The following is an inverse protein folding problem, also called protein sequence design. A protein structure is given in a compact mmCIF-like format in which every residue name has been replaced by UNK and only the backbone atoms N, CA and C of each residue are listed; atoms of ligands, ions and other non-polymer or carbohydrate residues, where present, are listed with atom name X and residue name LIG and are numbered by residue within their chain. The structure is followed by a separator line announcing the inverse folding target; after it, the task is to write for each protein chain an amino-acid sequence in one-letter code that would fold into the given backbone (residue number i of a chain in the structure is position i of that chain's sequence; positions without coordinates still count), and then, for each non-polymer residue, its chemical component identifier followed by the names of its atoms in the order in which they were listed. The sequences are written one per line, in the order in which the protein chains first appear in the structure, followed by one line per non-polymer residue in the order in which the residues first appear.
data_IF_711696374889
#
_entry.id   IF_711696374889
#
_cell.length_a   1.000
_cell.length_b   1.000
_cell.length_c   1.000
_cell.angle_alpha   90.00
_cell.angle_beta   90.00
_cell.angle_gamma   90.00
#
_symmetry.space_group_name_H-M   'P 1'
#
loop_
_entity.id
_entity.type
_entity.pdbx_description
1 polymer ?
#
# COMPACT_ATOMS: atom_id res chain seq x y z
N UNK A 1 -2.15 19.01 -22.75
CA UNK A 1 -2.66 20.20 -23.32
C UNK A 1 -0.94 20.90 -24.03
N UNK A 2 -0.57 20.68 -25.37
CA UNK A 2 0.62 21.28 -25.19
C UNK A 2 0.49 23.09 -25.39
N UNK A 3 1.30 23.84 -24.74
CA UNK A 3 0.53 25.26 -24.66
C UNK A 3 0.65 26.30 -25.85
N UNK A 4 1.78 25.50 -27.01
CA UNK A 4 2.14 26.21 -27.74
C UNK A 4 1.41 25.99 -29.27
N UNK A 5 0.57 24.50 -29.46
CA UNK A 5 -0.41 24.19 -30.10
C UNK A 5 -1.62 24.61 -30.18
N UNK A 6 -1.75 24.15 -28.43
CA UNK A 6 -3.28 24.09 -27.95
C UNK A 6 -4.12 22.26 -28.21
N UNK A 7 -3.09 21.71 -28.78
CA UNK A 7 -3.52 20.31 -29.37
C UNK A 7 -2.79 19.49 -28.21
N UNK A 8 -4.16 18.33 -27.26
CA UNK A 8 -3.65 17.31 -26.51
C UNK A 8 -2.69 16.52 -27.26
N UNK A 9 -1.35 16.16 -27.36
CA UNK A 9 -0.47 15.21 -27.27
C UNK A 9 -0.18 14.41 -26.20
N UNK A 10 0.18 13.20 -26.26
CA UNK A 10 0.60 11.80 -25.23
C UNK A 10 1.86 12.44 -24.63
N UNK A 11 1.99 12.25 -23.47
CA UNK A 11 3.10 12.20 -23.06
C UNK A 11 4.26 11.38 -23.71
N UNK A 12 5.41 11.44 -23.85
CA UNK A 12 6.64 10.11 -23.86
C UNK A 12 6.29 8.75 -22.87
N UNK A 13 5.76 8.90 -21.84
CA UNK A 13 5.58 7.95 -21.04
C UNK A 13 4.38 6.77 -20.96
N UNK A 14 3.88 7.43 -22.33
CA UNK A 14 2.54 6.39 -22.66
C UNK A 14 1.32 5.95 -22.30
N UNK A 15 0.91 6.63 -21.14
CA UNK A 15 -0.21 6.65 -20.38
C UNK A 15 -1.35 6.26 -20.84
N UNK A 16 -2.03 7.26 -21.27
CA UNK A 16 -2.90 7.39 -22.18
C UNK A 16 -3.28 5.97 -23.54
N UNK A 17 -2.45 6.01 -23.80
CA UNK A 17 -2.27 4.53 -25.08
C UNK A 17 -2.42 3.42 -23.92
N UNK A 18 -1.49 3.26 -22.76
CA UNK A 18 -1.65 2.30 -22.14
C UNK A 18 -3.22 1.79 -21.33
N UNK A 19 -3.91 3.14 -20.93
CA UNK A 19 -5.29 2.74 -20.68
C UNK A 19 -6.44 2.91 -21.63
N UNK A 20 -6.28 3.31 -22.52
CA UNK A 20 -7.38 3.29 -24.10
C UNK A 20 -7.15 1.54 -24.01
N UNK A 21 -5.44 1.11 -24.30
CA UNK A 21 -5.34 -0.26 -24.66
C UNK A 21 -5.82 -1.35 -23.44
N UNK A 22 -6.21 -0.68 -22.33
CA UNK A 22 -6.07 -1.84 -20.92
C UNK A 22 -8.27 -1.62 -21.19
N UNK A 23 -8.50 -0.13 -21.50
CA UNK A 23 -10.29 -0.57 -21.87
C UNK A 23 -10.73 -1.20 -22.94
N UNK A 24 -9.84 -1.21 -23.97
CA UNK A 24 -9.96 -2.21 -24.97
C UNK A 24 -9.66 -3.83 -25.21
N UNK A 25 -9.21 -4.46 -23.89
CA UNK A 25 -8.68 -5.51 -23.47
C UNK A 25 -8.63 -5.94 -22.09
N UNK A 26 -10.57 -5.68 -21.28
CA UNK A 26 -10.75 -5.97 -20.26
C UNK A 26 -10.24 -7.40 -19.33
N UNK A 27 -9.64 -8.11 -20.34
CA UNK A 27 -9.13 -9.51 -19.82
C UNK A 27 -7.63 -9.65 -19.63
N UNK A 28 -6.73 -8.42 -19.85
CA UNK A 28 -5.54 -8.50 -20.07
C UNK A 28 -5.28 -7.48 -18.69
N UNK A 29 -4.60 -7.89 -17.83
CA UNK A 29 -3.68 -7.62 -16.94
C UNK A 29 -2.72 -6.23 -16.95
N UNK A 30 -2.60 -4.85 -17.18
CA UNK A 30 -2.04 -3.93 -17.13
C UNK A 30 -1.38 -3.25 -15.66
N UNK A 31 -0.04 -2.95 -16.08
CA UNK A 31 0.42 -2.44 -14.60
C UNK A 31 0.96 -0.91 -14.66
N UNK A 32 0.66 -0.01 -14.03
CA UNK A 32 1.12 1.02 -14.49
C UNK A 32 2.41 1.38 -13.25
N UNK A 33 3.54 1.91 -13.40
CA UNK A 33 4.67 2.09 -12.67
C UNK A 33 4.88 3.72 -12.42
N UNK A 34 4.71 4.29 -11.54
CA UNK A 34 5.07 5.80 -11.27
C UNK A 34 6.61 5.85 -10.63
N UNK A 35 7.81 6.15 -10.88
CA UNK A 35 8.57 6.41 -10.24
C UNK A 35 8.80 7.71 -9.82
N UNK A 36 9.40 7.45 -8.90
CA UNK A 36 9.46 8.58 -7.76
C UNK A 36 8.40 9.44 -7.63
N UNK A 37 7.13 8.97 -6.76
CA UNK A 37 5.90 9.59 -7.29
C UNK A 37 5.74 10.67 -6.53
N UNK A 38 6.55 10.60 -5.43
CA UNK A 38 6.64 11.96 -4.42
C UNK A 38 7.88 13.04 -4.42
N UNK A 39 8.37 12.97 -5.40
CA UNK A 39 8.77 14.27 -6.27
C UNK A 39 8.18 15.86 -6.00
N UNK A 40 6.57 15.56 -6.28
CA UNK A 40 5.66 16.30 -6.87
C UNK A 40 4.95 15.79 -4.98
N UNK A 41 3.56 16.70 -4.72
CA UNK A 41 2.29 16.42 -4.14
C UNK A 41 1.53 15.53 -4.78
N UNK A 42 1.70 14.57 -4.14
CA UNK A 42 1.21 13.07 -5.12
C UNK A 42 -0.44 13.34 -4.92
N UNK A 43 -1.03 14.11 -4.10
CA UNK A 43 -2.47 14.37 -3.93
C UNK A 43 -3.27 15.15 -4.97
N UNK A 44 -1.76 16.32 -5.45
CA UNK A 44 -2.54 16.98 -6.08
C UNK A 44 -2.69 16.51 -7.86
N UNK A 45 -1.89 15.66 -8.20
CA UNK A 45 -1.93 14.85 -9.48
C UNK A 45 -2.85 13.29 -9.44
N UNK A 46 -2.42 12.46 -8.49
CA UNK A 46 -2.87 11.02 -8.32
C UNK A 46 -4.52 11.35 -7.77
N UNK A 47 -4.85 12.62 -6.72
CA UNK A 47 -6.37 12.71 -6.66
C UNK A 47 -7.37 11.93 -7.33
N UNK A 48 -7.22 12.29 -9.22
CA UNK A 48 -8.60 11.85 -9.99
C UNK A 48 -8.29 10.20 -9.80
N UNK A 49 -6.94 9.33 -9.64
CA UNK A 49 -7.34 8.14 -9.68
C UNK A 49 -7.85 7.58 -8.65
N UNK A 50 -7.22 8.02 -7.56
CA UNK A 50 -7.49 7.60 -6.15
C UNK A 50 -9.07 7.79 -5.70
N UNK A 51 -9.59 8.67 -6.36
CA UNK A 51 -11.03 8.99 -6.26
C UNK A 51 -11.59 7.84 -7.56
N UNK A 52 -11.52 7.86 -8.49
CA UNK A 52 -11.63 6.79 -9.19
C UNK A 52 -12.01 5.17 -8.84
N UNK A 53 -11.01 4.96 -8.08
CA UNK A 53 -10.22 3.70 -7.21
C UNK A 53 -11.71 3.74 -6.26
N UNK A 54 -12.54 4.17 -5.47
CA UNK A 54 -13.40 4.30 -4.45
C UNK A 54 -15.26 3.87 -5.19
N UNK A 55 -14.66 4.33 -6.99
CA UNK A 55 -16.46 4.30 -7.43
C UNK A 55 -16.28 2.46 -7.74
N UNK A 56 -18.04 1.90 -7.96
CA UNK A 56 -18.20 1.05 -8.49
C UNK A 56 -17.64 1.28 -9.57
N UNK A 57 -17.06 -0.10 -10.06
CA UNK A 57 -16.43 -0.82 -11.66
C UNK A 57 -16.93 0.35 -13.05
N UNK A 58 -18.43 0.16 -13.13
CA UNK A 58 -18.97 0.92 -14.45
C UNK A 58 -19.11 2.36 -14.15
N UNK A 59 -18.70 2.78 -13.13
CA UNK A 59 -18.53 4.09 -12.78
C UNK A 59 -17.41 4.95 -12.86
N UNK A 60 -16.01 4.08 -13.35
CA UNK A 60 -14.67 4.83 -12.92
C UNK A 60 -14.47 5.22 -14.56
N UNK A 61 -15.16 6.66 -14.82
CA UNK A 61 -14.51 7.44 -16.18
C UNK A 61 -13.82 8.58 -15.81
N UNK A 62 -12.30 8.46 -16.57
CA UNK A 62 -11.25 8.95 -16.35
C UNK A 62 -11.18 9.91 -17.51
N UNK A 63 -11.02 11.33 -17.20
CA UNK A 63 -10.86 12.14 -18.34
C UNK A 63 -9.47 12.49 -18.26
N UNK A 64 -9.14 11.96 -20.04
CA UNK A 64 -7.69 12.58 -19.98
C UNK A 64 -6.91 13.94 -20.51
N UNK A 65 -8.21 14.61 -21.15
CA UNK A 65 -8.45 15.96 -21.47
C UNK A 65 -10.06 16.63 -21.92
N UNK A 66 -9.56 17.88 -21.89
CA UNK A 66 -11.42 18.36 -22.11
C UNK A 66 -11.98 18.05 -23.43
N UNK A 67 -12.93 18.20 -23.56
CA UNK A 67 -13.42 17.50 -25.10
C UNK A 67 -13.76 18.83 -26.27
N UNK A 68 -13.35 19.76 -25.62
CA UNK A 68 -13.42 20.61 -26.62
C UNK A 68 -11.53 21.10 -27.13
N UNK A 69 -10.47 19.90 -26.93
CA UNK A 69 -9.28 20.05 -27.28
C UNK A 69 -9.06 19.27 -28.38
N UNK A 70 -8.66 19.38 -29.41
CA UNK A 70 -7.75 18.75 -30.69
C UNK A 70 -6.96 17.61 -30.18
N UNK A 71 -7.28 16.56 -30.14
CA UNK A 71 -5.88 15.19 -30.06
C UNK A 71 -5.14 14.92 -31.57
N UNK A 72 -4.04 15.05 -31.14
CA UNK A 72 -3.17 14.96 -32.70
C UNK A 72 -3.19 12.85 -32.92
N UNK A 73 -3.66 11.93 -31.96
CA UNK A 73 -3.75 10.61 -32.36
C UNK A 73 -4.98 9.82 -32.10
N UNK A 74 -6.18 10.68 -32.01
CA UNK A 74 -7.59 10.68 -32.02
C UNK A 74 -7.63 9.65 -30.36
N UNK A 75 -6.90 9.62 -29.59
CA UNK A 75 -7.45 9.10 -28.24
C UNK A 75 -8.98 9.86 -28.21
N UNK A 76 -9.63 8.87 -27.41
CA UNK A 76 -11.14 9.51 -26.71
C UNK A 76 -10.29 10.86 -25.76
N UNK A 77 -11.68 11.62 -25.21
CA UNK A 77 -11.29 12.43 -24.50
C UNK A 77 -11.65 11.59 -22.77
N UNK A 78 -11.98 10.67 -22.68
CA UNK A 78 -12.10 9.88 -21.79
C UNK A 78 -11.97 8.64 -21.93
N UNK A 79 -11.52 7.87 -20.87
CA UNK A 79 -11.81 6.19 -20.63
C UNK A 79 -12.61 5.58 -19.61
N UNK A 80 -12.77 4.30 -19.44
CA UNK A 80 -13.02 3.97 -18.71
C UNK A 80 -11.97 3.06 -18.16
N UNK A 81 -11.84 2.70 -16.56
CA UNK A 81 -10.54 2.44 -15.89
C UNK A 81 -11.20 0.98 -15.40
N UNK A 82 -11.05 -0.11 -16.00
CA UNK A 82 -11.18 -1.39 -15.70
C UNK A 82 -10.53 -2.11 -14.34
N UNK A 83 -10.77 -2.63 -13.43
CA UNK A 83 -9.92 -3.71 -12.30
C UNK A 83 -9.23 -4.58 -12.92
N UNK A 84 -8.73 -4.61 -14.09
CA UNK A 84 -7.17 -4.98 -15.00
C UNK A 84 -6.11 -4.22 -14.72
N UNK A 85 -6.51 -2.33 -14.58
CA UNK A 85 -5.27 -1.96 -14.21
C UNK A 85 -4.22 -1.88 -12.69
N UNK A 86 -3.32 -1.88 -12.36
CA UNK A 86 -2.75 -2.01 -11.38
C UNK A 86 -1.89 -0.91 -11.07
N UNK A 87 -1.83 0.37 -10.16
CA UNK A 87 -1.35 1.37 -9.81
C UNK A 87 -0.21 1.06 -9.36
N UNK A 88 1.17 1.04 -9.26
CA UNK A 88 2.30 0.69 -8.41
C UNK A 88 2.76 2.58 -8.15
N UNK A 89 3.52 2.43 -7.15
CA UNK A 89 4.52 3.63 -7.11
C UNK A 89 5.40 3.71 -6.22
N UNK A 90 6.86 4.00 -6.48
CA UNK A 90 7.86 3.83 -5.92
C UNK A 90 8.51 5.28 -5.32
N UNK A 91 8.67 5.09 -3.87
CA UNK A 91 8.81 6.72 -2.99
C UNK A 91 10.52 6.29 -2.68
N UNK A 92 10.81 7.73 -2.85
CA UNK A 92 11.90 8.11 -1.92
C UNK A 92 12.45 8.62 -1.00
N UNK A 93 12.27 8.33 0.76
CA UNK A 93 12.06 8.67 1.82
C UNK A 93 13.51 10.14 2.14
N UNK A 94 14.06 10.62 1.45
CA UNK A 94 14.64 11.28 1.39
C UNK A 94 14.31 12.82 1.77
N UNK A 95 15.40 13.83 1.88
CA UNK A 95 14.79 15.28 2.81
C UNK A 95 14.42 16.12 1.79
N UNK A 96 13.98 15.43 0.61
CA UNK A 96 13.65 16.83 -0.61
C UNK A 96 12.20 16.36 -1.10
N UNK A 97 11.51 15.33 -0.48
CA UNK A 97 10.60 14.87 -0.94
C UNK A 97 9.23 15.17 -0.08
N UNK A 98 7.92 14.93 -0.56
CA UNK A 98 6.59 15.46 0.46
C UNK A 98 6.04 14.52 0.69
N UNK A 99 5.80 14.50 2.18
CA UNK A 99 5.52 13.65 2.93
C UNK A 99 3.62 13.48 2.55
N UNK A 100 3.32 11.94 2.44
CA UNK A 100 2.15 11.69 2.25
C UNK A 100 0.87 11.78 3.51
N UNK A 101 -0.17 11.89 2.57
CA UNK A 101 -1.36 12.40 3.50
C UNK A 101 -1.93 11.36 4.24
N UNK A 102 -2.57 11.30 5.29
CA UNK A 102 -3.27 9.91 5.75
C UNK A 102 -4.24 9.26 5.03
N UNK A 103 -5.12 10.37 4.11
CA UNK A 103 -6.19 10.18 3.14
C UNK A 103 -5.68 9.11 2.01
N UNK A 104 -4.55 9.45 1.19
CA UNK A 104 -3.53 8.35 0.30
C UNK A 104 -3.00 6.87 0.75
N UNK A 105 -2.89 7.32 2.01
CA UNK A 105 -2.00 6.20 2.88
C UNK A 105 -2.96 5.44 3.28
N UNK A 106 -4.58 5.36 3.53
CA UNK A 106 -5.86 5.16 4.07
C UNK A 106 -6.26 3.87 2.89
N UNK A 107 -5.64 4.47 1.33
CA UNK A 107 -6.39 3.82 0.00
C UNK A 107 -4.92 3.04 -0.50
N UNK A 108 -3.77 3.02 0.65
CA UNK A 108 -2.81 2.38 -0.63
C UNK A 108 -1.63 0.96 0.30
N UNK A 109 -0.96 0.28 0.38
CA UNK A 109 -0.27 -0.57 0.84
C UNK A 109 1.20 0.28 0.67
N UNK A 110 1.77 0.44 1.75
CA UNK A 110 3.00 0.77 1.83
C UNK A 110 4.11 -0.67 1.96
N UNK A 111 4.37 -0.28 0.80
CA UNK A 111 5.89 -1.65 0.92
C UNK A 111 7.55 -0.96 1.10
N UNK A 112 7.90 -1.22 2.36
CA UNK A 112 9.29 -1.06 2.69
C UNK A 112 10.28 -2.31 2.35
N UNK A 113 10.76 -2.66 1.56
CA UNK A 113 11.59 -3.78 1.34
C UNK A 113 12.46 -3.88 1.96
N UNK A 114 13.18 -5.09 2.37
CA UNK A 114 14.27 -5.45 3.02
C UNK A 114 15.43 -5.15 2.73
N UNK A 115 16.43 -4.14 3.18
CA UNK A 115 17.88 -4.30 2.68
C UNK A 115 18.59 -5.57 3.11
N UNK A 116 19.14 -5.68 1.79
CA UNK A 116 20.36 -7.27 1.64
C UNK A 116 21.29 -6.51 2.02
N UNK A 117 21.94 -7.46 2.64
CA UNK A 117 23.03 -7.30 3.25
C UNK A 117 24.33 -7.39 1.77
N UNK A 118 25.72 -7.43 1.75
CA UNK A 118 26.22 -7.42 0.76
C UNK A 118 26.58 -8.94 0.11
N UNK A 119 26.96 -9.54 1.77
CA UNK A 119 26.88 -11.30 1.68
C UNK A 119 25.88 -12.08 0.80
N UNK A 120 24.67 -11.27 1.25
CA UNK A 120 23.68 -11.98 0.63
C UNK A 120 23.54 -12.12 -1.02
N UNK A 121 23.60 -10.51 -1.27
CA UNK A 121 23.54 -10.18 -2.53
C UNK A 121 25.00 -10.75 -3.48
N UNK A 122 26.13 -10.96 -2.67
CA UNK A 122 27.15 -11.72 -3.28
C UNK A 122 26.75 -13.25 -3.62
N UNK A 123 25.97 -13.75 -2.67
CA UNK A 123 25.81 -15.45 -2.57
C UNK A 123 24.42 -15.07 -3.70
N UNK A 124 23.42 -14.13 -3.70
CA UNK A 124 22.92 -14.55 -4.92
C UNK A 124 23.15 -14.11 -6.17
N UNK A 125 23.94 -13.53 -6.18
CA UNK A 125 24.74 -13.36 -7.68
C UNK A 125 25.71 -14.53 -7.90
N UNK A 126 26.67 -15.28 -7.31
CA UNK A 126 27.14 -16.45 -7.65
C UNK A 126 26.41 -17.82 -7.68
N UNK A 127 25.32 -17.61 -6.66
CA UNK A 127 24.05 -18.75 -6.68
C UNK A 127 23.35 -18.20 -8.01
N UNK A 128 23.58 -17.71 -9.17
CA UNK A 128 22.53 -17.43 -9.96
C UNK A 128 22.43 -18.57 -11.01
N UNK A 129 21.47 -19.52 -10.31
CA UNK A 129 21.02 -20.42 -11.34
C UNK A 129 20.27 -19.69 -12.39
N UNK A 130 20.64 -19.32 -13.67
CA UNK A 130 20.20 -18.84 -14.89
C UNK A 130 18.21 -19.21 -15.08
N UNK A 131 17.50 -19.74 -13.98
CA UNK A 131 16.37 -19.84 -14.41
C UNK A 131 15.16 -18.88 -14.76
N UNK A 132 15.32 -19.18 -16.03
CA UNK A 132 14.63 -17.95 -16.55
C UNK A 132 13.04 -17.83 -15.67
N UNK A 133 12.62 -16.53 -15.37
CA UNK A 133 11.31 -16.93 -14.44
C UNK A 133 10.35 -17.09 -15.35
N UNK A 134 9.43 -18.42 -15.46
CA UNK A 134 8.73 -19.03 -15.37
C UNK A 134 7.75 -18.16 -15.71
N UNK A 135 7.31 -17.52 -16.91
CA UNK A 135 6.11 -16.35 -17.30
C UNK A 135 4.97 -17.03 -17.51
N UNK A 136 4.13 -17.35 -16.83
CA UNK A 136 2.71 -17.61 -16.74
C UNK A 136 1.57 -16.63 -17.26
N UNK A 137 1.09 -16.65 -18.40
CA UNK A 137 0.23 -15.78 -18.44
C UNK A 137 -1.14 -15.99 -18.06
N UNK A 138 -1.02 -14.78 -17.16
CA UNK A 138 -2.35 -14.73 -16.18
C UNK A 138 -3.73 -13.87 -16.76
N UNK A 139 -4.81 -14.27 -16.51
CA UNK A 139 -6.49 -13.07 -16.97
C UNK A 139 -6.84 -12.49 -15.76
N UNK A 140 -7.38 -11.52 -16.37
CA UNK A 140 -8.14 -10.39 -15.17
C UNK A 140 -8.70 -11.61 -14.60
N UNK A 141 -9.88 -12.25 -15.24
CA UNK A 141 -10.75 -13.00 -14.55
C UNK A 141 -9.94 -14.46 -14.03
N UNK A 142 -9.01 -14.55 -13.83
CA UNK A 142 -8.48 -15.61 -13.01
C UNK A 142 -7.92 -15.01 -12.11
N UNK A 143 -7.03 -13.35 -12.07
CA UNK A 143 -6.33 -12.85 -10.72
C UNK A 143 -7.43 -12.26 -9.69
N UNK A 144 -8.66 -11.91 -10.70
CA UNK A 144 -9.93 -11.04 -9.95
C UNK A 144 -11.23 -11.31 -9.10
N UNK A 145 -11.03 -12.71 -10.13
CA UNK A 145 -12.49 -13.56 -10.15
C UNK A 145 -12.25 -15.25 -9.24
N UNK A 146 -10.98 -15.97 -9.50
CA UNK A 146 -11.14 -17.11 -9.47
C UNK A 146 -10.08 -16.65 -7.91
N UNK A 147 -9.22 -15.90 -7.73
CA UNK A 147 -7.97 -15.93 -6.53
C UNK A 147 -8.59 -15.13 -5.84
N UNK A 148 -9.46 -14.23 -5.88
CA UNK A 148 -9.97 -13.14 -4.91
C UNK A 148 -11.45 -13.95 -4.64
N UNK A 149 -11.62 -13.42 -3.49
CA UNK A 149 -12.93 -13.95 -2.70
C UNK A 149 -14.04 -12.54 -2.78
N UNK A 150 -14.97 -13.27 -3.73
CA UNK A 150 -16.14 -12.35 -4.12
C UNK A 150 -16.82 -11.73 -3.07
N UNK A 151 -16.99 -12.34 -1.59
CA UNK A 151 -17.05 -12.00 -0.21
C UNK A 151 -16.68 -11.60 0.35
N UNK A 152 -15.12 -11.09 0.09
CA UNK A 152 -14.22 -11.18 1.53
C UNK A 152 -14.21 -9.06 1.72
N UNK A 153 -14.01 -9.21 2.81
CA UNK A 153 -14.11 -7.53 2.85
C UNK A 153 -14.85 -6.96 3.63
N UNK A 154 -15.71 -7.90 4.47
CA UNK A 154 -16.63 -7.57 5.80
C UNK A 154 -15.66 -7.58 6.89
N UNK A 155 -15.83 -6.82 7.94
CA UNK A 155 -15.86 -6.85 9.08
C UNK A 155 -15.89 -8.12 9.61
N UNK A 156 -16.95 -8.59 9.54
CA UNK A 156 -17.21 -10.14 9.98
C UNK A 156 -16.42 -11.26 9.93
N UNK A 157 -15.57 -11.33 8.21
CA UNK A 157 -14.78 -11.94 8.15
C UNK A 157 -13.28 -12.29 9.09
N UNK A 158 -13.77 -10.74 10.31
CA UNK A 158 -12.74 -11.51 10.99
C UNK A 158 -12.95 -12.24 12.33
N UNK A 159 -12.07 -12.22 13.35
CA UNK A 159 -12.39 -13.05 14.14
C UNK A 159 -12.59 -11.93 15.24
N UNK A 160 -13.10 -12.26 16.31
CA UNK A 160 -13.54 -11.68 17.50
C UNK A 160 -12.13 -10.82 17.81
N UNK A 161 -11.04 -11.55 18.47
CA UNK A 161 -9.87 -11.28 19.09
C UNK A 161 -9.21 -10.38 18.00
N UNK A 162 -9.19 -10.31 16.82
CA UNK A 162 -8.91 -9.73 15.69
C UNK A 162 -9.59 -8.18 15.64
N UNK A 163 -10.41 -8.02 15.57
CA UNK A 163 -11.80 -6.83 15.72
C UNK A 163 -10.91 -6.41 16.84
N UNK A 164 -11.15 -6.53 18.32
CA UNK A 164 -11.04 -6.35 19.44
C UNK A 164 -9.30 -5.99 19.27
N UNK A 165 -8.39 -6.48 18.40
CA UNK A 165 -6.84 -6.00 18.39
C UNK A 165 -7.41 -4.39 17.58
N UNK A 166 -7.80 -5.02 16.58
CA UNK A 166 -7.89 -3.02 15.93
C UNK A 166 -8.76 -1.72 16.52
N UNK A 167 -9.09 -2.03 17.56
CA UNK A 167 -10.17 -1.20 18.28
C UNK A 167 -9.20 -1.16 19.75
N UNK A 168 -8.64 -1.81 20.07
CA UNK A 168 -7.32 -1.38 20.82
C UNK A 168 -6.42 -0.52 20.37
N UNK A 169 -5.71 -0.44 19.09
CA UNK A 169 -4.94 0.25 18.25
C UNK A 169 -5.98 1.15 17.72
N UNK A 170 -7.13 1.20 17.57
CA UNK A 170 -7.53 2.82 16.89
C UNK A 170 -7.80 3.82 18.25
N UNK A 171 -8.09 3.15 19.88
CA UNK A 171 -7.75 3.63 20.85
C UNK A 171 -6.84 4.55 21.17
N UNK A 172 -5.63 4.10 20.59
CA UNK A 172 -4.10 4.19 21.23
C UNK A 172 -4.08 5.44 19.75
N UNK A 173 -3.99 5.35 19.16
CA UNK A 173 -4.10 5.91 18.25
C UNK A 173 -5.08 7.64 18.29
N UNK A 174 -6.00 7.35 18.79
CA UNK A 174 -7.06 8.78 18.95
C UNK A 174 -7.05 9.56 20.08
N UNK A 175 -6.31 8.38 21.57
CA UNK A 175 -5.70 9.13 22.63
C UNK A 175 -4.51 10.12 22.51
N UNK A 176 -3.79 9.79 21.39
CA UNK A 176 -2.78 10.81 21.01
C UNK A 176 -2.98 11.67 19.92
N UNK A 177 -3.72 11.91 19.09
CA UNK A 177 -4.31 12.69 18.05
C UNK A 177 -5.80 12.00 17.82
N UNK A 178 -6.75 12.92 17.83
CA UNK A 178 -7.92 13.00 17.83
C UNK A 178 -8.17 12.73 15.96
N UNK A 179 -7.41 13.40 15.26
CA UNK A 179 -7.23 13.11 13.66
C UNK A 179 -6.76 11.89 13.35
N UNK A 180 -5.56 11.21 14.23
CA UNK A 180 -5.30 9.77 13.80
C UNK A 180 -6.41 9.00 14.31
N UNK A 181 -6.45 7.74 13.21
CA UNK A 181 -6.95 6.31 13.78
C UNK A 181 -7.05 5.82 12.81
N UNK A 182 -7.51 4.55 12.93
CA UNK A 182 -7.77 3.36 12.18
C UNK A 182 -9.40 3.98 11.22
N UNK A 183 -9.47 3.91 9.73
CA UNK A 183 -10.86 4.34 9.30
C UNK A 183 -11.36 3.27 8.61
N UNK A 184 -12.93 2.65 9.29
CA UNK A 184 -13.46 1.08 8.41
C UNK A 184 -12.98 0.98 6.72
N UNK A 185 -12.25 1.76 6.58
CA UNK A 185 -11.32 1.39 4.80
C UNK A 185 -10.31 0.12 5.13
N UNK A 186 -9.62 0.63 6.11
CA UNK A 186 -8.74 0.07 6.61
C UNK A 186 -8.75 -1.12 7.25
N UNK A 187 -9.53 -1.39 7.94
CA UNK A 187 -10.36 -2.75 8.83
C UNK A 187 -10.79 -3.65 7.53
N UNK A 188 -11.66 -3.25 6.30
CA UNK A 188 -12.03 -4.12 5.17
C UNK A 188 -10.81 -4.59 4.13
N UNK A 189 -9.77 -3.69 4.41
CA UNK A 189 -8.72 -3.69 3.20
C UNK A 189 -7.72 -4.90 3.99
N UNK A 190 -8.06 -4.91 5.22
CA UNK A 190 -7.00 -5.85 5.65
C UNK A 190 -8.22 -7.61 6.27
N UNK A 191 -9.54 -7.47 6.40
CA UNK A 191 -9.97 -8.73 6.14
C UNK A 191 -10.20 -9.07 4.82
N UNK A 192 -10.51 -8.05 3.66
CA UNK A 192 -9.99 -8.64 2.23
C UNK A 192 -8.58 -9.19 2.17
N UNK A 193 -7.82 -8.65 2.29
CA UNK A 193 -5.89 -9.35 2.74
C UNK A 193 -5.79 -10.77 2.81
N UNK A 194 -6.67 -10.60 3.89
CA UNK A 194 -6.49 -12.14 5.21
C UNK A 194 -7.51 -13.17 4.36
N UNK A 195 -8.66 -12.99 4.07
CA UNK A 195 -9.35 -14.03 3.44
C UNK A 195 -8.65 -14.59 2.02
N UNK A 196 -8.08 -13.89 1.53
CA UNK A 196 -7.21 -13.86 0.09
C UNK A 196 -6.05 -14.53 0.32
N UNK A 197 -5.76 -14.83 1.62
CA UNK A 197 -4.28 -15.93 1.24
C UNK A 197 -4.05 -16.84 0.75
N UNK A 198 -3.21 -17.31 -0.19
CA UNK A 198 -3.62 -18.06 -1.30
C UNK A 198 -3.23 -19.77 -0.48
N UNK A 199 -4.26 -20.71 -0.85
CA UNK A 199 -4.13 -22.15 -0.25
C UNK A 199 -3.44 -22.71 -1.61
N UNK A 200 -2.58 -23.58 -1.03
CA UNK A 200 -1.84 -24.60 -2.10
C UNK A 200 -2.31 -25.52 -2.09
N UNK A 201 -2.16 -26.66 -2.99
CA UNK A 201 -2.90 -27.75 -3.50
C UNK A 201 -3.33 -29.02 -2.22
N UNK A 202 -2.68 -28.96 -1.30
CA UNK A 202 -2.54 -29.40 0.25
C UNK A 202 -3.03 -29.13 0.94
N UNK A 203 -3.75 -27.39 0.84
CA UNK A 203 -4.39 -27.12 1.82
C UNK A 203 -3.97 -25.86 3.16
N UNK A 204 -2.69 -26.12 2.84
CA UNK A 204 -1.82 -25.43 3.17
C UNK A 204 -1.93 -24.07 2.96
N UNK A 205 -1.63 -22.80 3.47
CA UNK A 205 -1.37 -21.48 3.13
C UNK A 205 -0.28 -21.40 2.85
N UNK A 206 0.06 -20.34 2.32
CA UNK A 206 1.39 -20.19 1.58
C UNK A 206 1.98 -18.98 2.35
N UNK A 207 1.65 -18.39 2.97
CA UNK A 207 1.75 -17.45 4.49
C UNK A 207 0.90 -17.75 5.28
N UNK A 208 1.05 -17.62 6.58
CA UNK A 208 0.39 -18.09 8.04
C UNK A 208 -0.50 -16.62 8.22
N UNK A 209 -1.83 -17.14 8.85
CA UNK A 209 -2.81 -16.06 9.26
C UNK A 209 -2.20 -14.90 9.48
N UNK A 210 -1.12 -15.26 10.98
CA UNK A 210 -0.67 -14.39 11.73
C UNK A 210 0.23 -12.95 11.18
N UNK A 211 1.30 -14.22 10.24
CA UNK A 211 1.69 -13.31 9.00
C UNK A 211 1.68 -12.63 8.52
N UNK A 212 0.43 -12.96 8.20
CA UNK A 212 -0.65 -11.94 7.12
C UNK A 212 -1.07 -10.86 8.02
N UNK A 213 -0.96 -11.01 9.37
CA UNK A 213 -1.47 -10.08 10.03
C UNK A 213 -0.56 -9.00 10.46
N UNK A 214 0.69 -9.72 10.21
CA UNK A 214 1.93 -8.69 10.50
C UNK A 214 1.83 -7.88 9.59
N UNK A 215 2.18 -8.65 8.08
CA UNK A 215 2.20 -7.54 7.03
C UNK A 215 1.26 -6.77 7.36
N UNK A 216 0.17 -7.03 7.16
CA UNK A 216 -0.80 -5.55 7.17
C UNK A 216 -1.25 -4.52 7.70
N UNK A 217 -0.93 -5.00 9.35
CA UNK A 217 -0.59 -3.99 10.09
C UNK A 217 0.62 -3.48 10.28
N UNK A 218 1.37 -3.98 9.92
CA UNK A 218 2.97 -2.95 9.03
C UNK A 218 2.87 -2.18 8.05
N UNK A 219 2.03 -2.24 7.14
CA UNK A 219 2.09 -1.89 5.91
C UNK A 219 0.63 -0.86 5.86
N UNK A 220 -0.25 -0.97 6.21
CA UNK A 220 -1.52 -0.01 6.54
C UNK A 220 -1.57 0.68 7.70
N UNK A 221 -1.30 0.17 9.20
CA UNK A 221 -1.39 0.85 9.92
C UNK A 221 -0.26 1.96 10.25
N UNK A 222 1.05 1.39 11.16
CA UNK A 222 2.31 1.57 11.36
C UNK A 222 2.36 2.41 10.19
N UNK A 223 2.20 2.16 9.18
CA UNK A 223 3.08 2.98 7.82
C UNK A 223 1.81 4.34 8.15
N UNK A 224 1.31 4.39 9.01
CA UNK A 224 0.56 6.02 8.57
C UNK A 224 1.50 6.82 10.12
N UNK A 225 2.27 5.96 10.83
CA UNK A 225 2.79 6.78 12.37
C UNK A 225 3.93 7.51 11.49
N UNK A 226 4.24 8.98 11.04
CA UNK A 226 4.96 9.73 10.92
C UNK A 226 4.92 10.95 11.42
N UNK A 227 5.80 11.97 11.95
CA UNK A 227 5.49 12.94 13.46
C UNK A 227 6.64 12.90 13.77
N UNK A 228 6.93 14.34 14.75
CA UNK A 228 7.78 14.32 15.39
C UNK A 228 7.55 13.66 17.12
N UNK A 229 8.53 13.46 18.08
CA UNK A 229 8.58 13.06 18.84
C UNK A 229 7.49 13.53 20.18
N UNK A 230 7.10 14.39 19.99
CA UNK A 230 6.30 15.10 21.21
C UNK A 230 4.66 14.72 20.93
N UNK A 231 4.66 13.95 19.03
CA UNK A 231 3.87 13.61 18.77
C UNK A 231 2.64 11.86 18.72
N UNK A 232 4.33 11.04 18.19
CA UNK A 232 4.40 9.77 17.80
C UNK A 232 5.22 8.99 19.00
N UNK A 233 5.93 9.40 20.07
CA UNK A 233 6.75 8.94 20.97
C UNK A 233 6.50 8.43 21.95
N UNK A 234 5.07 8.49 22.75
CA UNK A 234 4.31 7.95 23.49
C UNK A 234 3.91 6.52 22.82
N UNK A 235 3.66 6.22 21.37
CA UNK A 235 2.87 5.51 20.82
C UNK A 235 4.05 4.26 19.94
N UNK A 236 5.27 4.72 19.38
CA UNK A 236 6.34 4.53 19.06
C UNK A 236 7.23 3.95 20.19
N UNK A 237 7.39 4.65 21.46
CA UNK A 237 8.67 4.59 22.36
C UNK A 237 9.95 5.29 21.74
N UNK A 238 10.92 5.71 22.97
CA UNK A 238 12.30 6.34 22.38
C UNK A 238 13.05 5.22 23.26
N UNK A 239 14.36 5.81 22.37
CA UNK A 239 15.09 4.87 22.97
C UNK A 239 16.23 5.86 24.00
N UNK A 240 16.69 5.79 24.77
CA UNK A 240 17.71 5.84 25.92
C UNK A 240 19.04 5.38 25.81
N UNK A 241 19.85 5.95 25.12
CA UNK A 241 21.19 4.61 24.59
C UNK A 241 20.74 3.91 24.01
N UNK A 242 21.06 2.93 24.49
CA UNK A 242 20.68 1.09 23.87
C UNK A 242 19.66 0.48 24.28
N UNK A 243 18.49 1.38 25.86
CA UNK A 243 17.64 0.86 26.14
C UNK A 243 16.39 1.19 25.70
N UNK A 244 15.22 1.04 24.98
CA UNK A 244 14.34 0.83 24.13
C UNK A 244 13.66 0.80 25.20
N UNK A 245 12.88 2.07 26.09
CA UNK A 245 11.54 2.27 26.27
C UNK A 245 10.22 2.45 25.42
N UNK A 246 9.43 0.84 26.06
CA UNK A 246 8.39 0.69 24.72
C UNK A 246 7.66 1.44 24.76
N UNK A 247 6.97 1.71 23.71
CA UNK A 247 5.78 2.47 23.39
C UNK A 247 4.33 1.89 23.81
N UNK A 248 3.44 2.59 23.79
CA UNK A 248 2.12 1.92 23.71
C UNK A 248 1.46 0.75 23.03
N UNK A 249 1.75 1.46 21.93
CA UNK A 249 1.63 0.31 20.42
C UNK A 249 2.61 -1.08 20.77
N UNK A 250 3.69 -1.24 21.18
CA UNK A 250 4.84 -2.23 21.28
C UNK A 250 4.05 -2.89 22.13
N UNK A 251 3.46 -2.31 23.69
CA UNK A 251 2.66 -3.60 24.64
C UNK A 251 1.73 -3.85 24.74
N UNK A 252 0.76 -2.97 23.27
CA UNK A 252 -0.44 -4.01 22.57
C UNK A 252 0.12 -5.05 22.21
N UNK A 253 1.14 -4.92 20.89
CA UNK A 253 1.20 -6.06 20.31
C UNK A 253 1.95 -7.76 21.04
N UNK A 254 2.70 -7.18 22.20
CA UNK A 254 3.17 -8.01 23.14
C UNK A 254 2.25 -8.68 24.24
N UNK A 255 0.96 -7.81 24.37
CA UNK A 255 0.31 -8.57 24.75
C UNK A 255 -0.48 -10.17 24.74
N UNK A 256 -0.98 -10.98 25.59
CA UNK A 256 -0.65 -12.31 25.59
C UNK A 256 -2.27 -12.65 24.81
N UNK A 257 -2.91 -11.88 24.27
CA UNK A 257 -4.46 -11.82 23.42
C UNK A 257 -3.92 -11.36 22.07
N UNK A 258 -3.04 -10.62 22.11
CA UNK A 258 -2.54 -9.98 20.79
C UNK A 258 -1.30 -11.09 20.40
N UNK A 259 -0.81 -11.82 21.17
CA UNK A 259 0.10 -12.59 20.73
C UNK A 259 -0.44 -14.15 20.12
N UNK A 260 -1.64 -14.26 20.46
CA UNK A 260 -2.50 -15.31 19.76
C UNK A 260 -2.89 -15.13 18.24
N UNK A 261 -2.77 -14.04 17.52
CA UNK A 261 -3.19 -13.48 16.14
C UNK A 261 -1.71 -13.38 15.58
N UNK A 262 -0.71 -13.18 16.22
CA UNK A 262 0.65 -13.02 15.64
C UNK A 262 1.82 -12.70 16.38
N UNK A 263 3.05 -13.20 16.27
CA UNK A 263 4.06 -13.03 17.01
C UNK A 263 4.35 -11.16 16.80
N UNK A 264 4.04 -9.97 15.76
CA UNK A 264 3.98 -9.01 15.19
C UNK A 264 5.68 -8.26 15.36
N UNK A 265 6.29 -9.75 14.95
CA UNK A 265 8.10 -9.27 14.84
C UNK A 265 8.33 -8.53 14.08
N UNK A 266 8.07 -8.06 12.41
CA UNK A 266 7.62 -7.67 11.83
C UNK A 266 7.32 -6.12 11.88
N UNK A 267 6.23 -5.41 13.04
CA UNK A 267 5.74 -4.74 13.31
C UNK A 267 6.71 -4.17 14.38
N UNK A 268 6.77 -4.79 15.20
CA UNK A 268 7.71 -4.51 16.66
C UNK A 268 9.13 -3.96 15.79
N UNK A 269 9.67 -4.65 14.80
CA UNK A 269 10.72 -4.11 14.78
C UNK A 269 10.74 -2.74 13.97
N UNK A 270 9.70 -2.51 13.14
CA UNK A 270 9.44 -1.18 12.44
C UNK A 270 9.18 0.12 13.32
N UNK A 271 8.07 -0.83 15.30
CA UNK A 271 8.20 0.60 16.00
C UNK A 271 9.49 0.49 16.45
N UNK A 272 10.22 -0.12 17.04
CA UNK A 272 11.89 -0.03 17.15
C UNK A 272 12.66 0.84 15.90
N UNK A 273 12.41 0.52 14.77
CA UNK A 273 12.94 1.44 13.58
C UNK A 273 12.23 2.69 13.87
N UNK A 274 11.37 3.31 13.99
CA UNK A 274 10.59 4.80 14.07
C UNK A 274 11.27 5.23 15.44
N UNK A 275 10.95 4.44 16.39
CA UNK A 275 11.40 5.09 17.89
C UNK A 275 13.12 5.51 17.91
N UNK A 276 14.07 5.04 17.04
CA UNK A 276 15.38 4.97 17.08
C UNK A 276 15.22 6.36 15.78
N UNK A 277 14.71 5.89 14.97
CA UNK A 277 14.62 7.83 13.99
C UNK A 277 14.23 8.88 14.87
N UNK A 278 13.14 8.86 15.42
CA UNK A 278 12.94 9.76 16.52
C UNK A 278 13.90 10.29 17.18
N UNK A 279 14.82 9.23 17.79
CA UNK A 279 15.73 9.47 19.00
C UNK A 279 16.77 10.52 18.39
N UNK A 280 17.13 10.11 16.77
CA UNK A 280 18.39 10.56 16.45
C UNK A 280 18.24 11.84 15.65
N UNK A 281 16.77 11.90 14.79
CA UNK A 281 16.31 12.70 14.14
C UNK A 281 15.40 13.87 14.51
N UNK A 282 14.69 13.53 15.34
CA UNK A 282 13.73 14.39 16.10
C UNK A 282 12.68 14.00 15.65
N UNK A 283 11.98 13.13 14.49
CA UNK A 283 11.07 12.85 13.80
C UNK A 283 11.38 11.68 12.64
N UNK A 284 10.72 11.12 12.50
CA UNK A 284 10.28 9.51 12.15
C UNK A 284 9.31 9.64 10.86
N UNK A 285 9.69 8.60 9.83
CA UNK A 285 8.59 8.74 8.77
C UNK A 285 7.98 7.54 8.30
#
# INVERSE_FOLDING_TARGET
MNPATGIYQESDAGLTGLLVEAESNPEQLYMVIFDEMNLAQVEHWFSPFISLLELEKNKRLLQLYHPSVQCEYAYPSEVDIGDNIIFVGTVNFDETTKSFSQRLLDRANVITPRKLSFSEVWNMQQNQVSGRYETTRISKSVFREVWMNSSAGEISDLREEEAALMDLLHEALQKTDSQQGISFRVIRAIANYINNIPCLLDGSTVISRGDAWDIQLKQRVLSKLSGMEATIGTLVGIFHGENYEEGTLTGILQFAHSQRISSFEQSIELLKKKAKELTTHGYAN
#
